data_IF_937384081481
#
_entry.id   IF_937384081481
#
_cell.length_a   1.000
_cell.length_b   1.000
_cell.length_c   1.000
_cell.angle_alpha   90.00
_cell.angle_beta   90.00
_cell.angle_gamma   90.00
#
_symmetry.space_group_name_H-M   'P 1'
#
loop_
_entity.id
_entity.type
_entity.pdbx_description
1 polymer ?
#
# COMPACT_ATOMS: atom_id res chain seq x y z
N UNK A 1 -22.19 -65.15 -50.35
CA UNK A 1 -21.45 -64.15 -49.89
C UNK A 1 -22.26 -62.84 -50.36
N UNK A 2 -22.30 -61.61 -49.28
CA UNK A 2 -22.18 -60.35 -49.18
C UNK A 2 -22.47 -59.85 -47.79
N UNK A 3 -21.66 -59.15 -47.87
CA UNK A 3 -21.76 -58.39 -46.39
C UNK A 3 -22.49 -57.36 -45.86
N UNK A 4 -22.88 -57.21 -45.13
CA UNK A 4 -23.88 -55.79 -44.39
C UNK A 4 -22.60 -55.34 -43.40
N UNK A 5 -22.56 -53.86 -43.55
CA UNK A 5 -21.62 -53.12 -43.23
C UNK A 5 -22.58 -52.31 -41.52
N UNK A 6 -21.56 -52.58 -40.77
CA UNK A 6 -21.98 -51.69 -39.26
C UNK A 6 -21.90 -50.30 -39.54
N UNK A 7 -22.97 -49.57 -38.90
CA UNK A 7 -22.45 -48.09 -38.98
C UNK A 7 -22.43 -47.66 -37.18
N UNK A 8 -20.91 -46.93 -36.95
CA UNK A 8 -20.92 -45.98 -36.34
C UNK A 8 -21.42 -45.23 -35.69
N UNK A 9 -22.04 -44.97 -35.31
CA UNK A 9 -22.59 -43.48 -35.28
C UNK A 9 -21.68 -42.87 -34.00
N UNK A 10 -20.48 -42.00 -34.58
CA UNK A 10 -20.37 -41.21 -33.78
C UNK A 10 -20.78 -39.99 -33.45
N UNK A 11 -20.91 -40.19 -31.89
CA UNK A 11 -21.32 -38.90 -31.22
C UNK A 11 -20.35 -38.03 -31.01
N UNK A 12 -20.76 -36.72 -31.48
CA UNK A 12 -19.80 -35.62 -31.12
C UNK A 12 -19.86 -34.39 -29.90
N UNK A 13 -19.79 -34.39 -28.80
CA UNK A 13 -19.62 -33.69 -27.80
C UNK A 13 -19.45 -32.90 -28.15
N UNK A 14 -19.87 -31.56 -28.50
CA UNK A 14 -19.50 -30.13 -28.42
C UNK A 14 -19.36 -29.37 -27.51
N UNK A 15 -18.58 -29.64 -26.93
CA UNK A 15 -17.67 -28.79 -25.27
C UNK A 15 -17.76 -27.06 -25.07
N UNK A 16 -19.39 -26.72 -25.41
CA UNK A 16 -18.61 -25.06 -25.22
C UNK A 16 -18.39 -24.39 -23.89
N UNK A 17 -17.01 -24.63 -24.41
CA UNK A 17 -15.74 -23.22 -23.57
C UNK A 17 -15.96 -21.96 -24.13
N UNK A 18 -17.41 -21.81 -23.12
CA UNK A 18 -17.74 -20.41 -22.69
C UNK A 18 -16.83 -19.67 -21.78
N UNK A 19 -16.25 -19.48 -22.69
CA UNK A 19 -15.54 -18.01 -22.58
C UNK A 19 -15.82 -16.92 -21.73
N UNK A 20 -16.07 -16.78 -20.35
CA UNK A 20 -16.31 -15.52 -19.65
C UNK A 20 -15.33 -14.76 -19.79
N UNK A 21 -14.88 -13.46 -20.97
CA UNK A 21 -14.34 -12.77 -20.76
C UNK A 21 -14.76 -11.77 -20.13
N UNK A 22 -14.04 -11.48 -18.42
CA UNK A 22 -14.10 -10.45 -18.24
C UNK A 22 -14.08 -9.26 -18.98
N UNK A 23 -15.20 -8.76 -19.00
CA UNK A 23 -15.22 -6.99 -19.39
C UNK A 23 -14.27 -6.18 -18.75
N UNK A 24 -13.31 -5.90 -19.30
CA UNK A 24 -12.55 -4.61 -18.40
C UNK A 24 -13.76 -3.34 -18.73
N UNK A 25 -14.45 -3.06 -17.52
CA UNK A 25 -15.09 -2.22 -16.97
C UNK A 25 -14.41 -1.25 -17.24
N UNK A 26 -15.06 0.05 -17.87
CA UNK A 26 -14.38 1.21 -18.22
C UNK A 26 -13.67 1.89 -16.73
N UNK A 27 -12.51 2.59 -16.44
CA UNK A 27 -11.88 3.31 -15.37
C UNK A 27 -13.46 3.73 -14.44
N UNK A 28 -13.50 3.14 -13.41
CA UNK A 28 -14.24 3.61 -12.30
C UNK A 28 -13.88 5.38 -11.99
N UNK A 29 -14.73 5.83 -12.30
CA UNK A 29 -15.04 7.62 -11.74
C UNK A 29 -15.21 7.80 -10.30
N UNK A 30 -14.48 8.31 -9.63
CA UNK A 30 -14.86 8.42 -7.75
C UNK A 30 -14.88 9.92 -7.88
N UNK A 31 -16.27 10.14 -7.54
CA UNK A 31 -16.12 11.92 -6.95
C UNK A 31 -17.00 12.07 -5.45
N UNK A 32 -17.17 10.96 -4.67
CA UNK A 32 -17.35 10.71 -3.52
C UNK A 32 -16.60 9.89 -2.21
N UNK A 33 -16.79 9.65 -1.50
CA UNK A 33 -16.65 8.64 -0.38
C UNK A 33 -17.26 7.61 -0.48
N UNK A 34 -16.84 6.39 -0.84
CA UNK A 34 -17.76 4.68 -1.15
C UNK A 34 -16.93 4.01 -1.10
N UNK A 35 -17.44 2.40 -0.71
CA UNK A 35 -16.60 1.33 -0.85
C UNK A 35 -16.40 1.13 -2.39
N UNK A 36 -15.15 0.24 -3.40
CA UNK A 36 -14.53 0.12 -4.05
C UNK A 36 -14.61 -1.79 -3.92
N UNK A 37 -15.78 -2.18 -4.43
CA UNK A 37 -16.19 -3.54 -4.68
C UNK A 37 -16.11 -4.28 -5.65
N UNK A 38 -15.38 -4.07 -6.97
CA UNK A 38 -15.23 -4.44 -8.02
C UNK A 38 -13.58 -4.32 -8.32
N UNK A 39 -13.08 -5.39 -9.30
CA UNK A 39 -11.72 -5.37 -9.91
C UNK A 39 -11.79 -4.05 -10.97
N UNK A 40 -10.37 -3.59 -10.76
CA UNK A 40 -10.14 -2.51 -12.21
C UNK A 40 -9.34 -0.90 -11.73
N UNK A 41 -9.35 -0.53 -12.41
CA UNK A 41 -8.69 1.14 -12.27
C UNK A 41 -9.98 1.83 -12.12
N UNK A 42 -9.48 2.68 -10.90
CA UNK A 42 -10.05 3.69 -10.05
C UNK A 42 -9.60 5.18 -10.26
N UNK A 43 -10.19 6.62 -10.33
CA UNK A 43 -9.50 7.74 -10.74
C UNK A 43 -10.46 8.83 -9.57
N UNK A 44 -9.84 9.04 -8.89
CA UNK A 44 -10.87 10.61 -8.39
C UNK A 44 -11.02 11.86 -9.29
N UNK A 45 -12.09 12.04 -9.46
CA UNK A 45 -12.42 13.46 -10.59
C UNK A 45 -12.59 14.69 -9.72
N UNK A 46 -12.58 14.55 -8.75
CA UNK A 46 -12.28 15.78 -7.17
C UNK A 46 -11.91 15.31 -5.94
N UNK A 47 -11.28 16.79 -5.32
CA UNK A 47 -11.13 16.43 -3.68
C UNK A 47 -12.40 15.85 -3.13
N UNK A 48 -12.00 14.88 -2.30
CA UNK A 48 -13.08 14.44 -1.42
C UNK A 48 -13.15 14.52 0.15
N UNK A 49 -14.28 14.66 0.67
CA UNK A 49 -14.65 15.25 2.27
C UNK A 49 -14.87 13.79 2.73
N UNK A 50 -14.54 13.70 4.11
CA UNK A 50 -14.83 12.44 4.94
C UNK A 50 -15.28 12.93 6.40
N UNK A 51 -16.66 12.38 6.72
CA UNK A 51 -17.21 11.84 8.18
C UNK A 51 -16.65 10.69 8.95
N UNK A 52 -15.38 10.44 9.19
CA UNK A 52 -14.86 8.73 9.59
C UNK A 52 -14.39 8.67 8.47
N UNK A 53 -14.39 7.12 7.99
CA UNK A 53 -13.76 6.58 6.77
C UNK A 53 -14.11 7.36 5.09
N UNK A 54 -13.29 7.23 3.91
CA UNK A 54 -13.55 7.56 2.92
C UNK A 54 -13.30 6.77 2.02
N UNK A 55 -12.35 6.13 1.54
CA UNK A 55 -12.61 4.69 0.77
C UNK A 55 -12.40 3.83 1.09
N UNK A 56 -12.99 2.76 0.88
CA UNK A 56 -12.94 1.17 1.15
C UNK A 56 -12.68 0.27 0.11
N UNK A 57 -11.45 -0.46 -0.20
CA UNK A 57 -11.53 -1.13 -1.27
C UNK A 57 -11.70 -2.78 -0.80
N UNK A 58 -12.49 -3.21 -1.32
CA UNK A 58 -13.12 -4.46 -0.84
C UNK A 58 -13.23 -5.56 -2.01
N UNK A 59 -12.02 -5.20 -3.23
CA UNK A 59 -12.19 -5.87 -4.55
C UNK A 59 -10.66 -6.18 -4.61
N UNK A 60 -10.04 -7.54 -5.13
CA UNK A 60 -8.78 -7.41 -5.47
C UNK A 60 -8.27 -6.69 -6.88
N UNK A 61 -7.03 -6.46 -7.24
CA UNK A 61 -6.54 -6.23 -8.54
C UNK A 61 -7.21 -4.39 -8.71
N UNK A 62 -7.02 -4.01 -7.57
CA UNK A 62 -7.62 -2.19 -7.63
C UNK A 62 -6.54 -1.88 -7.67
N UNK A 63 -6.24 -0.71 -9.13
CA UNK A 63 -5.35 0.48 -8.90
C UNK A 63 -6.34 1.81 -8.77
N UNK A 64 -6.04 2.34 -7.65
CA UNK A 64 -6.16 3.93 -7.36
C UNK A 64 -5.66 4.64 -7.70
N UNK A 65 -5.72 5.66 -8.16
CA UNK A 65 -5.62 6.68 -9.02
C UNK A 65 -6.22 8.37 -8.45
N UNK A 66 -5.04 8.98 -7.36
CA UNK A 66 -6.28 9.98 -7.10
C UNK A 66 -5.94 11.05 -7.48
N UNK A 67 -4.86 10.73 -9.11
CA UNK A 67 -5.44 12.39 -9.68
C UNK A 67 -4.58 13.92 -9.48
N UNK A 68 -3.82 13.79 -8.47
CA UNK A 68 -3.00 14.64 -7.75
C UNK A 68 -4.31 15.41 -6.75
N UNK A 69 -5.71 14.86 -6.26
CA UNK A 69 -6.59 15.55 -5.91
C UNK A 69 -6.25 15.57 -4.07
N UNK A 70 -7.06 15.81 -3.26
CA UNK A 70 -6.97 15.48 -1.70
C UNK A 70 -8.29 14.90 -1.34
N UNK A 71 -8.02 13.83 -0.36
CA UNK A 71 -8.80 13.28 0.11
C UNK A 71 -8.67 13.83 1.81
N UNK A 72 -9.80 14.51 2.34
CA UNK A 72 -9.64 15.12 3.57
C UNK A 72 -10.70 14.68 4.53
N UNK A 73 -10.54 14.15 5.54
CA UNK A 73 -11.15 13.96 7.03
C UNK A 73 -11.50 14.94 8.05
N UNK A 74 -11.96 13.77 9.12
CA UNK A 74 -12.05 15.25 10.37
C UNK A 74 -11.39 14.67 11.51
N UNK A 75 -10.22 13.55 11.35
CA UNK A 75 -9.24 13.51 12.33
C UNK A 75 -9.43 12.03 13.19
N UNK A 76 -10.82 11.29 12.30
CA UNK A 76 -11.26 9.83 12.54
C UNK A 76 -10.86 9.28 11.61
N UNK A 77 -11.16 7.70 11.55
CA UNK A 77 -11.43 7.01 10.86
C UNK A 77 -9.99 6.88 9.91
N UNK A 78 -10.52 5.97 8.43
CA UNK A 78 -8.97 5.91 7.75
C UNK A 78 -9.41 6.89 6.39
N UNK A 79 -8.18 7.44 5.85
CA UNK A 79 -9.01 7.88 4.28
C UNK A 79 -9.02 6.65 3.63
N UNK A 80 -8.06 6.05 3.26
CA UNK A 80 -7.87 4.59 2.56
C UNK A 80 -7.83 3.56 3.31
N UNK A 81 -9.17 2.50 3.30
CA UNK A 81 -8.59 1.60 3.92
C UNK A 81 -9.15 0.11 2.80
N UNK A 82 -8.26 -1.25 3.50
CA UNK A 82 -8.52 -2.00 2.75
C UNK A 82 -8.78 -3.27 3.44
N UNK A 83 -10.10 -4.44 2.83
CA UNK A 83 -10.19 -5.41 3.87
C UNK A 83 -9.63 -6.48 2.96
N UNK A 84 -9.80 -7.72 3.22
CA UNK A 84 -9.20 -8.76 3.18
C UNK A 84 -9.33 -8.89 1.86
N UNK A 85 -7.91 -8.88 0.69
CA UNK A 85 -7.92 -8.43 -0.82
C UNK A 85 -5.73 -8.42 -0.86
N UNK A 86 -6.02 -8.82 -2.13
CA UNK A 86 -4.96 -8.47 -2.73
C UNK A 86 -4.69 -7.57 -4.04
N UNK A 87 -3.10 -7.58 -3.83
CA UNK A 87 -2.81 -6.54 -5.53
C UNK A 87 -3.19 -5.36 -6.02
N UNK A 88 -3.57 -4.54 -4.41
CA UNK A 88 -3.64 -3.30 -4.49
C UNK A 88 -2.25 -2.14 -4.95
N UNK A 89 -2.60 -0.95 -5.54
CA UNK A 89 -1.99 -0.04 -6.07
C UNK A 89 -2.72 1.55 -5.66
N UNK A 90 -2.38 2.16 -4.65
CA UNK A 90 -2.90 3.38 -4.55
C UNK A 90 -1.55 4.20 -4.70
N UNK A 91 -2.12 5.60 -5.86
CA UNK A 91 -1.08 6.26 -5.90
C UNK A 91 -1.58 7.73 -6.30
N UNK A 92 -0.56 8.86 -5.87
CA UNK A 92 -0.47 10.16 -7.00
C UNK A 92 -2.21 11.28 -6.57
N UNK A 93 -1.36 11.43 -5.00
CA UNK A 93 -2.25 12.70 -4.82
C UNK A 93 -2.31 12.19 -2.77
N UNK A 94 -2.94 13.26 -2.23
CA UNK A 94 -2.72 13.55 -1.03
C UNK A 94 -4.13 13.00 -0.06
N UNK A 95 -3.37 12.25 1.33
CA UNK A 95 -4.26 11.81 2.14
C UNK A 95 -3.92 12.59 3.16
N UNK A 96 -5.12 13.24 4.05
CA UNK A 96 -5.20 13.98 5.28
C UNK A 96 -6.47 14.62 6.81
N UNK A 97 -5.68 14.56 7.56
CA UNK A 97 -6.67 14.86 8.23
C UNK A 97 -7.69 13.13 9.06
N UNK A 98 -7.32 12.25 8.92
CA UNK A 98 -7.79 10.97 9.41
C UNK A 98 -7.25 10.59 10.15
N UNK A 99 -7.71 9.41 11.31
CA UNK A 99 -6.75 8.83 12.14
C UNK A 99 -5.60 8.01 11.94
N UNK A 100 -5.56 7.29 10.61
CA UNK A 100 -4.67 6.37 9.84
C UNK A 100 -4.83 7.15 8.62
N UNK A 101 -4.48 7.48 7.61
CA UNK A 101 -3.81 7.79 6.54
C UNK A 101 -4.47 6.86 5.39
N UNK A 102 -3.47 5.84 5.10
CA UNK A 102 -3.81 4.75 4.35
C UNK A 102 -3.61 3.33 5.33
N UNK A 103 -4.83 2.53 5.24
CA UNK A 103 -4.89 1.49 6.71
C UNK A 103 -5.15 0.02 6.11
N UNK A 104 -3.88 -0.58 5.45
CA UNK A 104 -4.19 -1.67 4.55
C UNK A 104 -3.82 -3.20 5.91
N UNK A 105 -4.49 -3.65 6.89
CA UNK A 105 -4.36 -4.53 7.89
C UNK A 105 -4.27 -5.76 7.24
N UNK A 106 -5.14 -5.99 6.14
CA UNK A 106 -5.25 -7.54 5.46
C UNK A 106 -5.40 -7.35 4.00
N UNK A 107 -3.97 -6.53 3.20
CA UNK A 107 -3.91 -6.21 1.80
C UNK A 107 -2.60 -6.94 1.71
N UNK A 108 -2.52 -7.72 0.95
CA UNK A 108 -1.04 -8.45 0.38
C UNK A 108 -0.69 -7.99 -0.96
N UNK A 109 0.24 -7.75 -1.27
CA UNK A 109 1.18 -7.12 -2.36
C UNK A 109 0.46 -5.59 -2.54
N UNK A 110 0.35 -4.75 -1.72
CA UNK A 110 0.13 -3.85 -2.17
C UNK A 110 1.21 -2.78 -2.11
N UNK A 111 0.75 -1.83 -3.12
CA UNK A 111 1.96 -0.87 -3.49
C UNK A 111 1.03 0.47 -3.12
N UNK A 112 2.30 1.40 -2.34
CA UNK A 112 1.65 2.64 -2.50
C UNK A 112 3.08 3.81 -3.37
N UNK A 113 2.44 4.76 -4.26
CA UNK A 113 3.43 4.91 -4.76
C UNK A 113 3.05 6.60 -4.85
N UNK A 114 3.93 7.58 -4.61
CA UNK A 114 3.72 8.88 -5.13
C UNK A 114 2.05 9.66 -4.65
N UNK A 115 1.95 9.22 -3.55
CA UNK A 115 1.36 9.62 -1.82
C UNK A 115 1.96 10.83 -1.24
N UNK A 116 1.11 11.61 -0.61
CA UNK A 116 1.49 12.46 0.55
C UNK A 116 0.40 11.85 1.48
N UNK A 117 0.56 11.37 2.71
CA UNK A 117 -0.09 11.47 3.60
C UNK A 117 0.21 11.74 4.81
N UNK A 118 -0.52 12.89 5.25
CA UNK A 118 -0.01 13.96 5.72
C UNK A 118 -0.90 14.38 7.35
N UNK A 119 -0.68 14.59 8.33
CA UNK A 119 -1.76 15.47 9.21
C UNK A 119 -2.40 14.34 9.92
N UNK A 120 -2.72 13.18 9.73
CA UNK A 120 -3.14 12.64 10.46
C UNK A 120 -2.98 11.88 11.91
N UNK A 121 -3.79 11.64 12.86
CA UNK A 121 -3.62 12.08 14.20
C UNK A 121 -2.94 10.73 15.00
N UNK A 122 -2.90 9.84 13.60
CA UNK A 122 -2.58 8.63 14.61
C UNK A 122 -1.07 7.76 13.44
N UNK A 123 -1.74 7.46 12.05
CA UNK A 123 -1.15 7.42 11.75
C UNK A 123 -0.43 7.94 9.98
N UNK A 124 0.21 8.00 9.48
CA UNK A 124 0.11 7.50 7.79
C UNK A 124 0.33 6.40 7.09
N UNK A 125 0.81 5.67 6.57
CA UNK A 125 0.64 4.67 6.08
C UNK A 125 0.98 2.88 6.89
N UNK A 126 0.00 2.28 7.12
CA UNK A 126 0.03 1.18 7.46
C UNK A 126 -0.36 0.02 6.78
N UNK A 127 0.34 -0.90 6.71
CA UNK A 127 0.45 -2.25 5.88
C UNK A 127 0.75 -3.22 6.49
N UNK A 128 -0.15 -4.27 6.86
CA UNK A 128 0.16 -5.74 7.66
C UNK A 128 0.10 -6.66 7.23
N UNK A 129 0.23 -6.97 5.93
CA UNK A 129 0.21 -8.12 5.45
C UNK A 129 1.52 -7.83 3.95
N UNK A 130 2.21 -9.27 4.13
CA UNK A 130 3.04 -9.30 2.97
C UNK A 130 3.33 -8.71 1.60
N UNK A 131 4.53 -8.48 1.15
CA UNK A 131 4.31 -8.05 -0.12
C UNK A 131 4.52 -6.79 -0.13
N UNK A 132 4.35 -5.46 0.59
CA UNK A 132 4.12 -4.36 0.72
C UNK A 132 5.32 -3.41 -0.41
N UNK A 133 5.38 -2.39 -1.05
CA UNK A 133 6.16 -1.93 -1.74
C UNK A 133 5.30 -0.72 -1.27
N UNK A 134 6.23 0.51 -0.66
CA UNK A 134 6.00 2.11 -0.38
C UNK A 134 6.75 2.21 -1.41
N UNK A 135 7.04 3.46 -2.13
CA UNK A 135 8.26 4.20 -3.19
C UNK A 135 7.54 5.54 -3.40
N UNK A 136 9.16 6.45 -3.43
CA UNK A 136 8.22 7.89 -3.70
C UNK A 136 7.33 8.59 -3.08
N UNK A 137 7.30 8.13 -1.95
CA UNK A 137 6.08 8.63 -0.79
C UNK A 137 6.32 9.45 0.17
N UNK A 138 5.79 10.48 0.70
CA UNK A 138 5.88 11.22 1.36
C UNK A 138 5.22 11.09 2.90
N UNK A 139 5.05 10.23 4.34
CA UNK A 139 4.66 10.27 5.30
C UNK A 139 5.02 11.25 6.67
N UNK A 140 3.83 12.41 6.51
CA UNK A 140 4.47 13.40 7.32
C UNK A 140 3.63 14.23 8.33
N UNK A 141 4.26 15.04 9.05
CA UNK A 141 3.28 15.71 10.47
C UNK A 141 2.07 14.77 10.90
N UNK A 142 2.36 13.19 10.98
CA UNK A 142 1.45 12.26 11.76
C UNK A 142 1.62 12.00 13.24
N UNK A 143 0.58 11.89 13.45
CA UNK A 143 0.80 11.92 15.10
C UNK A 143 1.63 10.73 16.06
N UNK A 144 1.81 9.58 15.11
CA UNK A 144 2.57 8.17 15.10
C UNK A 144 3.28 7.63 14.42
N UNK A 145 3.19 6.71 13.82
CA UNK A 145 4.23 6.39 12.69
C UNK A 145 3.83 7.27 11.33
N UNK A 146 5.29 7.45 10.62
CA UNK A 146 4.93 7.82 9.12
C UNK A 146 4.59 6.53 8.20
N UNK A 147 5.43 5.56 8.10
CA UNK A 147 5.52 4.08 7.58
C UNK A 147 5.71 3.19 8.54
N UNK A 148 4.78 2.34 8.45
CA UNK A 148 5.14 1.27 9.32
C UNK A 148 4.05 -0.02 8.48
N UNK A 149 5.42 -0.90 8.58
CA UNK A 149 5.09 -2.12 7.17
C UNK A 149 5.49 -3.75 8.50
N UNK A 150 5.46 -3.07 9.39
CA UNK A 150 6.11 -4.38 10.66
C UNK A 150 5.73 -5.35 10.70
N UNK A 151 4.33 -5.96 10.69
CA UNK A 151 3.48 -7.15 10.25
C UNK A 151 3.70 -7.52 8.62
N UNK A 152 3.92 -6.71 7.62
CA UNK A 152 3.29 -6.80 6.27
C UNK A 152 4.87 -7.31 5.85
N UNK A 153 6.00 -7.24 6.79
CA UNK A 153 7.00 -8.05 5.98
C UNK A 153 6.97 -9.26 5.36
N UNK A 154 7.69 -9.61 4.41
CA UNK A 154 8.74 -9.22 3.64
C UNK A 154 7.92 -8.00 3.04
N UNK A 155 8.89 -6.83 2.91
CA UNK A 155 8.61 -5.63 2.03
C UNK A 155 9.86 -5.02 1.37
N UNK A 156 9.44 -3.74 0.63
CA UNK A 156 10.12 -2.51 0.30
C UNK A 156 9.81 -1.33 0.39
N UNK A 157 10.42 -0.38 0.82
CA UNK A 157 10.43 0.84 1.16
C UNK A 157 11.42 1.77 0.88
N UNK A 158 11.66 2.23 -0.49
CA UNK A 158 12.17 2.72 -1.32
C UNK A 158 12.12 4.62 -2.05
N UNK A 159 12.86 5.51 -1.73
CA UNK A 159 12.99 6.74 -2.23
C UNK A 159 11.56 7.53 -1.55
N UNK A 160 11.61 6.86 -0.27
CA UNK A 160 10.26 7.71 0.40
C UNK A 160 11.04 8.56 1.78
N UNK A 161 10.04 9.71 1.71
CA UNK A 161 10.03 10.29 2.73
C UNK A 161 9.40 10.32 4.05
N UNK A 162 10.00 10.05 5.54
CA UNK A 162 9.41 10.00 6.40
C UNK A 162 9.59 11.01 7.78
N UNK A 163 9.02 12.21 8.07
CA UNK A 163 9.46 13.62 9.01
C UNK A 163 8.25 13.64 9.59
N UNK A 164 8.41 14.29 10.67
CA UNK A 164 7.92 15.11 11.74
C UNK A 164 6.52 14.06 12.20
N UNK A 165 7.16 12.66 12.36
CA UNK A 165 6.19 12.13 12.97
C UNK A 165 6.96 11.42 14.56
N UNK A 166 6.04 10.84 15.12
CA UNK A 166 6.99 10.25 16.38
C UNK A 166 7.65 9.32 15.93
N UNK A 167 7.51 7.97 15.16
CA UNK A 167 8.28 7.15 14.26
C UNK A 167 8.38 7.22 12.86
N UNK A 168 9.77 7.62 12.23
CA UNK A 168 9.52 7.65 11.02
C UNK A 168 8.93 5.83 10.11
N UNK A 169 10.19 5.21 9.78
CA UNK A 169 9.70 4.19 9.68
C UNK A 169 9.51 2.88 10.20
N UNK A 170 8.51 2.05 10.60
CA UNK A 170 8.58 0.75 11.20
C UNK A 170 8.46 -0.84 10.36
N UNK A 171 10.26 -1.29 10.29
CA UNK A 171 9.80 -2.77 9.19
C UNK A 171 10.31 -3.93 10.52
N UNK A 172 9.32 -5.04 10.02
CA UNK A 172 9.96 -6.09 10.32
C UNK A 172 10.73 -7.10 9.27
N UNK A 173 11.36 -8.38 9.49
CA UNK A 173 11.91 -8.94 9.10
C UNK A 173 11.85 -9.02 7.68
N UNK A 174 13.07 -9.25 6.93
CA UNK A 174 12.82 -9.43 5.36
C UNK A 174 13.07 -8.09 4.54
N UNK A 175 12.90 -6.45 5.29
CA UNK A 175 12.33 -5.54 4.94
C UNK A 175 13.86 -5.29 3.87
N UNK A 176 13.51 -4.43 3.03
CA UNK A 176 14.35 -3.58 2.17
C UNK A 176 14.14 -2.25 2.14
N UNK A 177 15.08 -1.36 2.90
CA UNK A 177 14.71 -0.11 3.14
C UNK A 177 16.04 1.08 2.58
N UNK A 178 15.79 1.01 1.29
CA UNK A 178 16.32 2.13 0.31
C UNK A 178 16.11 3.57 0.09
N UNK A 179 17.33 4.02 -0.22
CA UNK A 179 17.65 5.42 -0.51
C UNK A 179 16.29 6.43 0.22
N UNK A 180 15.94 6.28 1.45
CA UNK A 180 15.11 6.77 1.70
C UNK A 180 15.61 7.95 2.36
N UNK A 181 14.48 9.44 2.80
CA UNK A 181 14.75 10.41 3.98
C UNK A 181 14.15 10.05 4.72
N UNK A 182 14.70 9.83 5.88
CA UNK A 182 13.61 10.25 7.49
C UNK A 182 14.45 10.91 8.29
N UNK A 183 13.52 11.68 8.80
CA UNK A 183 13.72 13.29 9.63
C UNK A 183 13.10 13.88 10.54
N UNK A 184 13.90 14.43 11.52
CA UNK A 184 12.67 15.45 12.64
C UNK A 184 11.38 14.66 13.10
N UNK A 185 11.78 13.18 13.59
CA UNK A 185 10.74 12.24 14.15
C UNK A 185 11.53 12.28 15.49
N UNK A 186 10.24 12.42 16.42
CA UNK A 186 10.50 12.99 18.01
C UNK A 186 11.37 11.39 18.67
N UNK A 187 11.03 10.51 18.07
CA UNK A 187 11.32 8.83 18.25
C UNK A 187 12.41 8.35 17.40
N UNK A 188 12.28 7.02 17.10
CA UNK A 188 13.23 6.66 15.94
C UNK A 188 12.99 7.45 14.79
N UNK A 189 13.82 7.63 13.46
CA UNK A 189 13.89 7.46 12.35
C UNK A 189 13.69 6.63 11.65
N UNK A 190 14.60 5.24 11.63
CA UNK A 190 13.96 3.89 11.23
C UNK A 190 13.97 3.06 12.42
N UNK A 191 13.11 1.77 12.47
CA UNK A 191 13.00 0.98 13.93
C UNK A 191 12.94 -0.21 12.78
N UNK A 192 14.15 -1.22 12.49
CA UNK A 192 14.38 -2.46 11.81
C UNK A 192 14.46 -3.50 12.69
N UNK A 193 13.64 -4.66 12.08
CA UNK A 193 13.68 -6.02 12.45
C UNK A 193 14.19 -6.64 11.71
N UNK A 194 15.79 -7.53 12.33
CA UNK A 194 16.72 -8.22 11.00
C UNK A 194 15.85 -9.72 10.88
N UNK A 195 16.27 -10.51 9.88
CA UNK A 195 17.09 -9.57 8.83
C UNK A 195 16.34 -8.87 8.07
N UNK A 196 17.33 -7.46 7.62
CA UNK A 196 16.46 -6.40 6.60
C UNK A 196 17.79 -5.77 5.94
N UNK A 197 17.76 -5.20 4.73
CA UNK A 197 18.87 -4.41 4.12
C UNK A 197 18.16 -2.66 4.17
N UNK A 198 19.15 -2.21 5.20
CA UNK A 198 19.34 -0.75 5.06
C UNK A 198 20.65 0.04 4.58
N UNK A 199 20.19 0.13 3.30
CA UNK A 199 21.11 0.40 2.40
C UNK A 199 20.44 2.02 1.80
N UNK A 200 21.88 2.82 1.71
CA UNK A 200 21.55 4.40 0.70
C UNK A 200 20.39 5.64 1.84
N UNK A 201 20.19 5.33 2.87
CA UNK A 201 19.02 6.24 3.58
C UNK A 201 19.94 7.04 4.36
N UNK A 202 19.31 8.16 4.32
CA UNK A 202 19.88 9.71 5.21
C UNK A 202 18.63 9.44 6.11
N UNK A 203 18.91 9.56 7.30
CA UNK A 203 18.53 9.56 8.43
C UNK A 203 18.89 10.59 9.44
N UNK A 204 18.17 11.77 9.82
CA UNK A 204 19.11 12.81 10.41
C UNK A 204 17.81 13.70 11.07
N UNK A 205 17.90 14.29 12.40
CA UNK A 205 16.93 15.26 13.44
C UNK A 205 16.04 14.21 13.92
N UNK A 206 16.54 12.57 14.36
CA UNK A 206 15.95 12.30 14.99
C UNK A 206 16.17 11.79 16.50
N UNK A 207 15.31 11.24 17.49
CA UNK A 207 15.41 11.23 18.29
C UNK A 207 16.61 10.09 18.77
N UNK A 208 16.22 9.25 18.17
CA UNK A 208 17.11 7.95 17.50
C UNK A 208 17.61 7.81 15.83
N UNK A 209 18.74 8.01 15.49
CA UNK A 209 18.56 7.51 13.83
C UNK A 209 17.97 6.35 13.63
N UNK A 210 18.56 5.16 13.60
CA UNK A 210 18.10 3.91 13.83
C UNK A 210 18.33 2.97 14.57
N UNK A 211 17.13 2.13 14.95
CA UNK A 211 17.02 1.11 15.59
C UNK A 211 16.68 0.19 15.06
N UNK A 212 18.52 -1.19 15.88
CA UNK A 212 18.28 -2.14 15.24
C UNK A 212 17.48 -3.24 16.19
N UNK A 213 16.73 -4.39 15.50
CA UNK A 213 16.91 -5.59 17.01
C UNK A 213 16.45 -6.43 16.04
N UNK A 214 17.71 -7.50 16.35
CA UNK A 214 17.56 -9.02 16.07
C UNK A 214 19.06 -8.97 15.21
N UNK A 215 19.40 -10.13 15.00
CA UNK A 215 20.64 -10.19 13.77
C UNK A 215 20.19 -10.72 12.11
N UNK A 216 21.72 -10.18 11.26
CA UNK A 216 21.12 -10.41 10.39
C UNK A 216 20.59 -9.08 8.97
N UNK A 217 21.04 -7.89 9.95
CA UNK A 217 20.89 -7.14 8.61
C UNK A 217 22.19 -6.17 8.27
N UNK A 218 21.98 -6.18 6.59
CA UNK A 218 23.32 -5.38 6.11
C UNK A 218 22.48 -4.13 6.24
N UNK A 219 22.93 -3.12 6.96
CA UNK A 219 23.25 -1.55 6.97
C UNK A 219 24.19 -0.93 6.33
N UNK A 220 24.34 -0.22 4.96
CA UNK A 220 25.58 -0.31 4.14
C UNK A 220 25.09 1.54 3.57
N UNK A 221 26.19 2.52 3.75
CA UNK A 221 25.70 3.41 2.78
C UNK A 221 24.85 4.66 3.29
N UNK A 222 24.50 4.69 4.82
CA UNK A 222 23.71 5.07 5.13
C UNK A 222 24.13 6.45 5.74
N UNK A 223 24.08 7.79 5.72
CA UNK A 223 24.02 8.98 6.41
C UNK A 223 23.12 9.28 7.48
N UNK A 224 23.83 9.05 8.74
CA UNK A 224 22.94 8.62 10.00
C UNK A 224 23.73 10.35 10.77
N UNK A 225 22.54 10.94 11.18
CA UNK A 225 22.88 12.37 11.82
C UNK A 225 22.11 12.77 13.34
N UNK A 226 22.05 13.57 13.98
CA UNK A 226 21.41 14.14 15.05
C UNK A 226 20.33 14.81 14.48
#
# INVERSE_FOLDING_TARGET
MKRAKYWTLAASVVLGLSAIAAEAQGPGLISSCQPITQPGSYFLTRNLTATGSCLTIQANFVTLDLGGFVITGNGTGSGIAATPIQAITVRNGTVTNFSIGVNFKSAHDATIERLRVIRNSSGGILIQEPGATVKDSLAADNGGFGIDVFLGAPSLVTGSVSRNNSTGIITGPGTSLIGNSVGSNTGAGISVICPSLVLGNTVTSNGLPVVITGVGCVTDHNVLGP
#
